data_IF_927442065419
#
_entry.id   IF_927442065419
#
_cell.length_a   1.000
_cell.length_b   1.000
_cell.length_c   1.000
_cell.angle_alpha   90.00
_cell.angle_beta   90.00
_cell.angle_gamma   90.00
#
_symmetry.space_group_name_H-M   'P 1'
#
loop_
_entity.id
_entity.type
_entity.pdbx_description
1 polymer ?
#
# COMPACT_ATOMS: atom_id res chain seq x y z
N UNK A 1 -6.70 -53.59 23.71
CA UNK A 1 -8.15 -53.40 23.00
C UNK A 1 -8.08 -51.50 22.69
N UNK A 2 -8.89 -50.92 22.28
CA UNK A 2 -8.80 -49.84 21.50
C UNK A 2 -7.84 -49.74 20.41
N UNK A 3 -8.47 -50.05 18.99
CA UNK A 3 -9.15 -49.50 18.23
C UNK A 3 -9.02 -47.97 17.29
N UNK A 4 -8.63 -47.84 16.19
CA UNK A 4 -8.53 -46.87 15.24
C UNK A 4 -8.72 -45.39 15.55
N UNK A 5 -7.69 -44.69 15.23
CA UNK A 5 -8.34 -43.63 14.07
C UNK A 5 -7.01 -43.55 12.94
N UNK A 6 -7.93 -44.31 11.69
CA UNK A 6 -7.64 -44.27 10.59
C UNK A 6 -7.56 -42.05 10.21
N UNK A 7 -6.72 -41.35 9.72
CA UNK A 7 -7.25 -40.47 8.91
C UNK A 7 -6.18 -40.33 7.76
N UNK A 8 -6.24 -40.45 6.28
CA UNK A 8 -5.97 -40.09 5.29
C UNK A 8 -4.56 -40.05 4.84
N UNK A 9 -4.01 -40.58 3.84
CA UNK A 9 -3.00 -40.65 2.96
C UNK A 9 -3.27 -39.26 2.18
N UNK A 10 -2.67 -38.37 1.96
CA UNK A 10 -2.95 -37.46 0.82
C UNK A 10 -1.40 -37.01 0.84
N UNK A 11 -0.81 -37.56 -0.13
CA UNK A 11 -0.09 -36.96 -1.13
C UNK A 11 0.89 -35.63 -0.79
N UNK A 12 2.07 -36.07 -0.45
CA UNK A 12 3.26 -35.18 -0.17
C UNK A 12 3.48 -34.16 -1.08
N UNK A 13 3.24 -33.62 -1.78
CA UNK A 13 3.60 -32.39 -3.17
C UNK A 13 5.58 -32.60 -2.91
N UNK A 14 5.90 -32.73 -4.27
CA UNK A 14 7.16 -32.94 -4.34
C UNK A 14 8.14 -31.90 -3.64
N UNK A 15 9.41 -32.36 -3.31
CA UNK A 15 10.27 -31.22 -3.12
C UNK A 15 11.15 -30.32 -4.13
N UNK A 16 10.83 -29.14 -3.96
CA UNK A 16 11.48 -28.57 -4.72
C UNK A 16 13.04 -28.45 -4.42
N UNK A 17 13.66 -28.90 -5.71
CA UNK A 17 15.45 -29.12 -5.25
C UNK A 17 15.72 -27.60 -5.14
N UNK A 18 16.82 -27.88 -4.38
CA UNK A 18 17.89 -26.20 -4.00
C UNK A 18 17.77 -25.45 -5.36
N UNK A 19 17.41 -24.16 -5.16
CA UNK A 19 17.46 -23.26 -6.24
C UNK A 19 19.09 -22.84 -5.68
N UNK A 20 20.06 -22.83 -6.76
CA UNK A 20 21.14 -22.95 -6.57
C UNK A 20 21.78 -21.52 -7.06
N UNK A 21 21.77 -20.53 -6.12
CA UNK A 21 22.41 -18.88 -6.50
C UNK A 21 22.19 -18.49 -8.03
N UNK A 22 22.50 -17.35 -8.20
CA UNK A 22 22.82 -15.99 -8.94
C UNK A 22 21.73 -14.88 -9.19
N UNK A 23 22.19 -13.75 -8.94
CA UNK A 23 23.29 -12.78 -8.36
C UNK A 23 22.58 -12.16 -7.24
N UNK A 24 23.49 -11.62 -6.59
CA UNK A 24 22.99 -10.50 -5.67
C UNK A 24 22.43 -9.34 -6.02
N UNK A 25 21.23 -8.78 -6.07
CA UNK A 25 20.40 -7.95 -5.87
C UNK A 25 20.50 -7.17 -4.80
N UNK A 26 21.82 -6.83 -4.38
CA UNK A 26 22.44 -5.73 -3.01
C UNK A 26 23.06 -4.89 -3.45
N UNK A 27 22.63 -4.27 -4.48
CA UNK A 27 23.40 -3.18 -4.71
C UNK A 27 23.97 -2.32 -3.47
N UNK A 28 25.30 -2.41 -3.01
CA UNK A 28 25.40 -1.42 -1.56
C UNK A 28 25.59 -0.12 -2.30
N UNK A 29 24.25 0.55 -2.01
CA UNK A 29 24.35 2.39 -2.29
C UNK A 29 25.03 2.33 -0.95
N UNK A 30 26.74 2.59 -1.57
CA UNK A 30 27.53 3.27 -0.46
C UNK A 30 27.95 4.30 -1.16
N UNK A 31 27.57 5.62 -0.69
CA UNK A 31 28.20 6.96 -0.30
C UNK A 31 27.70 7.02 1.13
N UNK A 32 28.68 7.75 1.97
CA UNK A 32 28.31 7.58 3.58
C UNK A 32 27.32 8.83 3.37
N UNK A 33 26.63 9.19 3.32
CA UNK A 33 25.77 10.07 3.35
C UNK A 33 24.60 9.71 4.25
N UNK A 34 24.55 10.11 5.55
CA UNK A 34 23.84 9.79 6.67
C UNK A 34 22.59 11.19 6.47
N UNK A 35 21.28 10.51 6.02
CA UNK A 35 19.72 10.91 5.57
C UNK A 35 19.27 11.25 7.11
N UNK A 36 19.12 12.62 7.18
CA UNK A 36 18.15 12.51 8.60
C UNK A 36 16.97 12.21 8.34
N UNK A 37 16.17 11.67 9.14
CA UNK A 37 14.79 11.54 9.26
C UNK A 37 14.00 12.75 9.97
N UNK A 38 13.03 13.45 9.01
CA UNK A 38 12.59 14.57 9.73
C UNK A 38 11.10 14.23 9.43
N UNK A 39 10.38 14.93 10.79
CA UNK A 39 9.07 14.55 10.87
C UNK A 39 8.07 15.45 10.23
N UNK A 40 7.16 15.50 8.81
CA UNK A 40 6.36 16.08 8.40
C UNK A 40 5.31 16.40 8.49
N UNK A 41 4.22 17.18 8.34
CA UNK A 41 2.45 17.31 8.26
C UNK A 41 2.69 16.93 7.45
N UNK A 42 1.56 16.45 6.27
CA UNK A 42 0.93 16.57 5.29
C UNK A 42 -0.42 17.15 5.57
N UNK A 43 -0.81 18.24 5.10
CA UNK A 43 -2.29 18.61 5.22
C UNK A 43 -2.13 18.78 3.27
N UNK A 44 -3.72 18.62 3.52
CA UNK A 44 -4.91 18.30 2.26
C UNK A 44 -4.93 19.21 1.57
N UNK A 45 -4.65 19.60 0.64
CA UNK A 45 -5.28 21.14 -0.54
C UNK A 45 -6.42 21.55 -0.27
N UNK A 46 -6.74 22.62 -0.24
CA UNK A 46 -7.80 23.66 -0.62
C UNK A 46 -8.40 24.04 -1.51
N UNK A 47 -9.17 24.13 -2.04
CA UNK A 47 -9.66 24.13 -3.36
C UNK A 47 -11.56 25.23 -3.06
N UNK A 48 -11.87 25.54 -4.13
CA UNK A 48 -12.94 26.91 -4.42
C UNK A 48 -13.83 25.57 -5.05
N UNK A 49 -15.30 25.42 -4.37
CA UNK A 49 -16.17 24.76 -5.05
C UNK A 49 -16.54 25.51 -6.16
N UNK A 50 -16.65 24.96 -7.25
CA UNK A 50 -17.33 25.61 -8.70
C UNK A 50 -18.70 26.12 -8.50
N UNK A 51 -19.36 24.83 -7.55
CA UNK A 51 -20.98 24.96 -7.84
C UNK A 51 -21.11 26.66 -6.48
N UNK A 52 -20.95 26.01 -5.27
CA UNK A 52 -21.34 27.45 -4.47
C UNK A 52 -20.62 28.59 -3.93
N UNK A 53 -18.59 28.22 -4.30
CA UNK A 53 -18.16 29.06 -4.10
C UNK A 53 -17.40 29.07 -2.93
N UNK A 54 -17.72 28.05 -2.02
CA UNK A 54 -17.39 27.40 -0.80
C UNK A 54 -16.18 26.83 -0.33
N UNK A 55 -15.28 27.34 0.07
CA UNK A 55 -13.47 26.44 0.50
C UNK A 55 -13.72 25.32 0.86
N UNK A 56 -13.62 24.23 -0.32
CA UNK A 56 -13.25 22.82 0.36
C UNK A 56 -12.30 22.24 0.27
N UNK A 57 -12.28 21.08 0.74
CA UNK A 57 -10.75 20.28 0.71
C UNK A 57 -11.01 19.50 -0.73
N UNK A 58 -9.56 19.24 -1.35
CA UNK A 58 -9.30 18.82 -2.88
C UNK A 58 -9.20 17.10 -2.26
N UNK A 59 -9.75 16.27 -3.47
CA UNK A 59 -10.06 15.12 -3.72
C UNK A 59 -11.58 14.23 -2.62
N UNK A 60 -12.26 15.09 -2.64
CA UNK A 60 -13.65 14.93 -1.97
C UNK A 60 -14.29 14.60 -3.57
N UNK A 61 -14.97 13.91 -3.19
CA UNK A 61 -16.30 13.67 -4.40
C UNK A 61 -16.79 14.73 -4.30
N UNK A 62 -17.46 14.66 -3.19
CA UNK A 62 -18.63 15.77 -3.12
C UNK A 62 -18.00 16.92 -2.24
N UNK A 63 -18.64 18.11 -2.09
CA UNK A 63 -18.73 19.16 -1.63
C UNK A 63 -19.38 19.19 -0.12
N UNK A 64 -18.76 19.35 0.95
CA UNK A 64 -18.85 19.13 2.44
C UNK A 64 -19.85 20.47 2.94
N UNK A 65 -20.29 21.39 1.90
CA UNK A 65 -21.00 22.90 1.92
C UNK A 65 -22.20 22.56 1.46
N UNK A 66 -22.56 22.30 0.28
CA UNK A 66 -23.39 22.30 -0.53
C UNK A 66 -23.95 21.06 -1.82
N UNK A 67 -23.15 19.41 -1.28
CA UNK A 67 -23.47 18.29 -1.95
C UNK A 67 -23.65 18.33 -3.44
N UNK A 68 -22.65 19.29 -3.83
CA UNK A 68 -22.13 19.29 -5.57
C UNK A 68 -21.09 18.60 -5.40
N UNK A 69 -20.91 17.82 -6.82
CA UNK A 69 -20.00 16.76 -7.01
C UNK A 69 -19.19 17.54 -7.69
N UNK A 70 -17.43 17.28 -7.14
CA UNK A 70 -16.36 17.70 -7.46
C UNK A 70 -15.42 17.26 -8.65
N UNK A 71 -15.82 17.23 -9.73
CA UNK A 71 -14.75 17.00 -10.73
C UNK A 71 -13.90 17.63 -10.82
N UNK A 72 -12.36 16.65 -10.31
CA UNK A 72 -11.04 17.54 -10.03
C UNK A 72 -10.92 17.33 -12.00
N UNK A 73 -10.33 18.53 -12.51
CA UNK A 73 -9.55 18.23 -13.78
C UNK A 73 -8.09 18.21 -13.40
N UNK A 74 -7.30 17.30 -13.76
CA UNK A 74 -5.70 17.63 -13.82
C UNK A 74 -5.15 18.27 -14.95
#
# INVERSE_FOLDING_TARGET
>A
MSIFKKLIHSKKPERIPPLEKKEDIRKPLGTDEEYEIVEVEILPEKMICPDCGGITLAGLDFCDKCGGELIVRD
#
